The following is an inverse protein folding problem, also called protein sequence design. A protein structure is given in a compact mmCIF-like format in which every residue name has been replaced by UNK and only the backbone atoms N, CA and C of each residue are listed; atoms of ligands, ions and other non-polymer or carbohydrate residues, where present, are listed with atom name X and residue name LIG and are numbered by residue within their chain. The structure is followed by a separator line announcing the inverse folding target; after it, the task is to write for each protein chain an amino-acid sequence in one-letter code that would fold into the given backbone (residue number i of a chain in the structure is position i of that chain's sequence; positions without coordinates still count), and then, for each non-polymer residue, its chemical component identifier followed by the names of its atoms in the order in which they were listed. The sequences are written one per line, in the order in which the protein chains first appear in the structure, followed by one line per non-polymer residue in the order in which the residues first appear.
data_IF_032985366071
#
_entry.id   IF_032985366071
#
_cell.length_a   1.000
_cell.length_b   1.000
_cell.length_c   1.000
_cell.angle_alpha   90.00
_cell.angle_beta   90.00
_cell.angle_gamma   90.00
#
_symmetry.space_group_name_H-M   'P 1'
#
loop_
_entity.id
_entity.type
_entity.pdbx_description
1 polymer ?
#
# COMPACT_ATOMS: atom_id res chain seq x y z
N UNK A 1 8.76 29.00 -5.34
CA UNK A 1 7.43 29.58 -4.34
C UNK A 1 6.01 28.55 -4.98
N UNK A 2 6.17 29.02 -6.24
CA UNK A 2 4.57 28.25 -7.09
C UNK A 2 4.73 26.16 -6.37
N UNK A 3 5.71 25.92 -6.88
CA UNK A 3 5.82 24.39 -6.81
C UNK A 3 5.20 23.80 -5.41
N UNK A 4 6.08 24.39 -4.46
CA UNK A 4 5.93 24.43 -2.87
C UNK A 4 4.23 24.41 -2.50
N UNK A 5 3.43 25.72 -3.23
CA UNK A 5 2.53 25.73 -2.76
C UNK A 5 1.35 25.01 -3.49
N UNK A 6 2.21 23.93 -4.75
CA UNK A 6 1.19 23.07 -5.68
C UNK A 6 1.47 21.92 -4.75
N UNK A 7 2.56 21.37 -4.55
CA UNK A 7 2.82 20.35 -3.16
C UNK A 7 1.81 20.08 -2.38
N UNK A 8 1.59 21.48 -1.26
CA UNK A 8 0.76 21.50 -0.44
C UNK A 8 -0.77 21.29 -0.46
N UNK A 9 -1.12 21.88 -1.80
CA UNK A 9 -2.52 21.87 -1.83
C UNK A 9 -2.87 20.04 -2.29
N UNK A 10 -1.92 19.43 -3.30
CA UNK A 10 -1.86 17.99 -3.17
C UNK A 10 -1.70 17.21 -2.26
N UNK A 11 -1.42 17.59 -1.59
CA UNK A 11 -0.81 16.60 -0.18
C UNK A 11 -2.44 16.72 1.05
N UNK A 12 -3.11 18.02 0.93
CA UNK A 12 -3.94 18.29 1.68
C UNK A 12 -5.22 17.42 0.63
N UNK A 13 -5.47 17.46 -0.71
CA UNK A 13 -6.59 16.80 -1.28
C UNK A 13 -6.14 15.08 -1.08
N UNK A 14 -5.02 14.47 -1.25
CA UNK A 14 -4.76 13.27 -0.91
C UNK A 14 -4.84 12.88 0.44
N UNK A 15 -4.36 13.75 1.51
CA UNK A 15 -5.48 13.18 2.91
C UNK A 15 -6.94 13.51 3.05
N UNK A 16 -7.44 14.43 2.48
CA UNK A 16 -8.95 14.55 2.90
C UNK A 16 -9.25 13.17 1.72
N UNK A 17 -8.82 13.02 0.76
CA UNK A 17 -9.30 11.62 0.10
C UNK A 17 -9.56 10.63 0.63
N UNK A 18 -7.99 10.45 1.69
CA UNK A 18 -7.69 8.97 2.41
C UNK A 18 -8.87 9.25 3.73
N UNK A 19 -9.22 10.37 4.18
CA UNK A 19 -10.15 10.89 5.49
C UNK A 19 -11.30 10.09 4.92
N UNK A 20 -11.87 10.73 3.86
CA UNK A 20 -13.29 10.29 3.22
C UNK A 20 -13.35 8.88 3.29
N UNK A 21 -12.59 8.39 2.57
CA UNK A 21 -12.24 6.75 2.68
C UNK A 21 -12.56 6.13 3.61
N UNK A 22 -11.85 6.79 4.79
CA UNK A 22 -11.80 6.09 5.95
C UNK A 22 -13.48 6.04 6.60
N UNK A 23 -14.09 6.93 6.63
CA UNK A 23 -15.21 7.45 7.03
C UNK A 23 -16.17 7.06 6.44
N UNK A 24 -16.62 6.90 4.98
CA UNK A 24 -17.32 6.55 4.33
C UNK A 24 -17.53 4.94 4.49
N UNK A 25 -16.13 4.33 4.64
CA UNK A 25 -15.86 2.63 4.55
C UNK A 25 -16.40 2.19 6.10
N UNK A 26 -15.83 3.17 7.60
CA UNK A 26 -17.06 2.78 8.75
C UNK A 26 -18.22 3.35 8.49
N UNK A 27 -19.32 4.30 8.28
CA UNK A 27 -20.09 4.03 7.80
C UNK A 27 -21.20 3.19 7.04
N UNK A 28 -20.43 2.46 5.83
CA UNK A 28 -20.79 1.44 5.51
C UNK A 28 -20.68 -0.15 6.01
N UNK A 29 -20.14 0.23 7.07
CA UNK A 29 -20.01 -0.75 7.85
C UNK A 29 -18.55 -2.06 7.18
N UNK A 30 -18.25 -1.70 6.34
CA UNK A 30 -17.03 -2.39 5.15
C UNK A 30 -15.60 -2.62 6.15
N UNK A 31 -15.51 -2.31 7.19
CA UNK A 31 -14.23 -1.63 8.10
C UNK A 31 -13.79 -3.22 8.89
N UNK A 32 -14.35 -4.32 9.05
CA UNK A 32 -13.66 -5.57 9.24
C UNK A 32 -13.02 -5.95 8.19
N UNK A 33 -14.01 -6.44 7.20
CA UNK A 33 -13.56 -7.04 5.80
C UNK A 33 -12.30 -6.24 5.19
N UNK A 34 -12.26 -4.84 5.34
CA UNK A 34 -11.21 -3.78 4.68
C UNK A 34 -10.06 -3.73 5.96
N UNK A 35 -10.06 -4.37 6.99
CA UNK A 35 -9.18 -3.89 8.32
C UNK A 35 -7.75 -3.28 7.41
N UNK A 36 -7.06 -4.24 7.13
CA UNK A 36 -5.69 -4.03 6.15
C UNK A 36 -5.39 -3.13 5.70
N UNK A 37 -6.36 -2.49 4.35
CA UNK A 37 -6.13 -1.69 3.24
C UNK A 37 -6.11 -0.36 4.23
N UNK A 38 -7.41 -0.10 5.33
CA UNK A 38 -7.92 0.79 5.82
C UNK A 38 -7.11 1.49 6.94
N UNK A 39 -6.46 0.60 7.49
CA UNK A 39 -5.16 0.78 8.36
C UNK A 39 -3.65 1.09 7.77
N UNK A 40 -3.49 0.96 6.68
CA UNK A 40 -3.02 1.63 6.00
C UNK A 40 -3.24 2.82 5.41
N UNK A 41 -4.15 2.74 4.71
CA UNK A 41 -4.73 4.37 4.51
C UNK A 41 -4.56 5.55 6.13
N UNK A 42 -5.17 4.66 6.85
CA UNK A 42 -5.28 5.25 8.51
C UNK A 42 -3.48 5.93 8.58
N UNK A 43 -2.58 4.49 8.39
CA UNK A 43 -1.19 5.20 9.24
C UNK A 43 -0.95 6.37 8.04
N UNK A 44 -1.12 5.55 6.93
CA UNK A 44 -0.71 7.43 6.11
C UNK A 44 -1.43 8.57 6.55
N UNK A 45 -2.61 8.98 6.53
CA UNK A 45 -2.74 10.32 7.37
C UNK A 45 -2.05 10.10 8.20
N UNK A 46 -2.27 9.51 9.34
CA UNK A 46 -1.40 9.94 10.89
C UNK A 46 -0.07 10.58 10.32
N UNK A 47 0.52 9.66 9.47
CA UNK A 47 2.10 9.87 9.10
C UNK A 47 2.27 11.03 8.45
N UNK A 48 1.54 11.23 7.13
CA UNK A 48 2.05 11.96 6.31
C UNK A 48 0.84 13.19 6.87
N UNK A 49 -0.19 12.99 7.33
CA UNK A 49 -0.99 14.70 7.16
C UNK A 49 -1.31 14.93 8.70
N UNK A 50 0.18 14.33 9.83
CA UNK A 50 -0.27 14.96 11.39
C UNK A 50 1.21 15.04 11.50
N UNK A 51 1.83 13.57 11.52
CA UNK A 51 3.14 13.17 12.70
C UNK A 51 4.32 13.88 11.36
N UNK A 52 4.06 14.32 10.28
CA UNK A 52 5.44 14.59 9.75
C UNK A 52 5.70 15.89 9.11
N UNK A 53 4.27 17.06 9.43
CA UNK A 53 3.68 18.01 9.38
C UNK A 53 3.64 18.88 10.54
N UNK A 54 3.87 18.01 12.26
CA UNK A 54 3.90 18.41 12.77
C UNK A 54 5.87 18.44 13.63
N UNK A 55 6.30 17.72 12.99
CA UNK A 55 7.87 17.67 13.01
C UNK A 55 8.49 18.33 12.50
N UNK A 56 8.21 18.90 11.28
CA UNK A 56 8.50 19.83 9.93
C UNK A 56 8.19 21.63 10.96
N UNK A 57 7.10 21.42 11.22
CA UNK A 57 7.27 22.95 11.90
C UNK A 57 7.82 23.02 13.21
N UNK A 58 8.13 21.58 13.92
CA UNK A 58 8.56 22.28 15.21
C UNK A 58 10.22 21.99 15.17
N UNK A 59 10.96 21.61 14.24
CA UNK A 59 12.27 21.27 14.20
C UNK A 59 12.32 21.77 12.73
N UNK A 60 11.96 22.06 11.69
CA UNK A 60 11.85 22.86 10.49
C UNK A 60 12.55 21.54 9.40
N UNK A 61 12.28 21.67 7.83
CA UNK A 61 12.94 21.32 6.85
C UNK A 61 14.44 20.68 7.15
N UNK A 62 15.65 22.14 7.24
CA UNK A 62 16.70 21.25 7.46
C UNK A 62 16.82 20.57 8.76
N UNK A 63 16.11 20.27 9.51
CA UNK A 63 16.85 19.42 10.56
C UNK A 63 17.37 18.27 10.62
N UNK A 64 18.04 17.66 11.73
CA UNK A 64 18.49 16.43 11.35
C UNK A 64 17.16 15.55 12.07
N UNK A 65 16.83 16.13 13.31
CA UNK A 65 15.93 15.33 13.45
C UNK A 65 14.27 14.89 12.45
N UNK A 66 14.44 16.24 11.60
CA UNK A 66 12.94 15.88 10.78
C UNK A 66 13.77 14.92 9.86
N UNK A 67 14.95 14.95 9.33
CA UNK A 67 15.21 13.89 8.27
C UNK A 67 15.13 12.54 8.92
N UNK A 68 15.65 12.10 9.85
CA UNK A 68 15.54 10.86 10.88
C UNK A 68 14.27 10.43 11.15
N UNK A 69 13.36 11.00 11.18
CA UNK A 69 11.95 11.18 11.50
C UNK A 69 11.27 10.69 10.34
N UNK A 70 11.29 11.08 9.05
CA UNK A 70 11.08 11.02 7.72
C UNK A 70 11.69 9.68 7.56
N UNK A 71 12.44 8.83 7.79
CA UNK A 71 13.23 7.97 6.78
C UNK A 71 12.46 6.58 7.90
N UNK A 72 13.00 6.83 9.15
CA UNK A 72 11.57 6.12 9.91
C UNK A 72 10.48 6.06 9.36
N UNK A 73 9.65 7.07 9.72
CA UNK A 73 8.21 7.22 9.47
C UNK A 73 7.82 6.42 8.04
N UNK A 74 9.11 6.39 6.96
CA UNK A 74 8.93 5.86 5.35
C UNK A 74 9.16 4.52 5.91
N UNK A 75 9.70 3.70 6.31
CA UNK A 75 9.91 2.57 6.39
C UNK A 75 9.00 2.11 7.00
N UNK A 76 8.24 2.91 7.58
CA UNK A 76 6.90 1.93 9.02
C UNK A 76 5.73 1.68 7.88
N UNK A 77 5.37 2.58 7.09
CA UNK A 77 5.02 3.16 5.61
C UNK A 77 5.50 1.52 4.72
N UNK A 78 6.37 1.45 4.68
CA UNK A 78 6.57 0.49 3.67
C UNK A 78 6.51 -1.05 4.19
N UNK A 79 6.57 -1.36 5.59
CA UNK A 79 6.20 -2.37 6.13
C UNK A 79 4.42 -2.12 6.02
N UNK A 80 4.46 -1.38 6.57
CA UNK A 80 2.55 -1.41 6.89
C UNK A 80 2.11 -2.22 5.53
N UNK A 81 2.77 -1.25 4.08
CA UNK A 81 2.31 -1.37 2.77
C UNK A 81 2.49 -3.49 2.61
N UNK A 82 3.70 -3.80 2.81
CA UNK A 82 4.20 -5.38 3.11
C UNK A 82 3.12 -6.33 4.08
N UNK A 83 2.74 -5.49 4.86
CA UNK A 83 1.69 -6.45 5.89
C UNK A 83 -0.18 -6.28 5.15
N UNK A 84 0.06 -5.05 4.09
CA UNK A 84 -1.33 -5.58 3.44
C UNK A 84 -1.29 -6.26 2.17
N UNK A 85 -0.29 -6.76 1.39
CA UNK A 85 -0.29 -7.24 0.34
C UNK A 85 0.20 -9.03 1.11
N UNK A 86 0.54 -9.06 2.38
CA UNK A 86 0.08 -10.29 3.00
C UNK A 86 -1.11 -10.79 3.58
N UNK A 87 -1.90 -9.38 3.98
CA UNK A 87 -3.86 -9.66 3.87
C UNK A 87 -3.87 -10.36 2.49
N UNK A 88 -3.81 -9.29 1.36
CA UNK A 88 -4.27 -9.75 0.27
C UNK A 88 -4.03 -11.19 -0.14
N UNK A 89 -2.59 -11.66 -0.06
CA UNK A 89 -2.32 -13.41 -0.06
C UNK A 89 -3.25 -14.32 0.66
N UNK A 90 -3.73 -13.56 1.91
CA UNK A 90 -3.85 -14.29 3.16
C UNK A 90 -5.57 -14.41 2.48
N UNK A 91 -6.23 -13.37 1.58
CA UNK A 91 -7.61 -13.74 1.50
C UNK A 91 -7.89 -14.30 0.49
N UNK A 92 -6.79 -14.04 -1.16
CA UNK A 92 -6.85 -14.95 -1.70
C UNK A 92 -6.75 -16.58 -1.36
N UNK A 93 -5.79 -16.86 -0.52
CA UNK A 93 -5.37 -18.26 -0.18
C UNK A 93 -6.50 -18.90 1.09
N UNK A 94 -7.85 -18.15 1.01
CA UNK A 94 -8.45 -18.34 2.26
C UNK A 94 -9.59 -19.65 2.43
N UNK A 95 -9.40 -20.24 1.06
CA UNK A 95 -9.96 -21.51 0.73
C UNK A 95 -9.52 -22.76 0.86
N UNK A 96 -7.88 -22.38 1.11
CA UNK A 96 -6.35 -23.57 0.94
C UNK A 96 -5.98 -23.80 2.13
N UNK A 97 -6.02 -23.88 3.50
CA UNK A 97 -4.69 -23.97 4.34
C UNK A 97 -3.70 -24.29 3.93
N UNK A 98 -3.25 -25.05 3.31
CA UNK A 98 -2.07 -25.72 3.17
C UNK A 98 -1.46 -24.75 1.94
N UNK A 99 -1.95 -24.28 0.87
CA UNK A 99 -1.77 -22.89 0.30
C UNK A 99 -1.55 -22.08 1.00
N UNK A 100 -1.71 -21.73 1.81
CA UNK A 100 -1.66 -20.16 2.97
C UNK A 100 -0.87 -20.63 3.49
N UNK A 101 -0.08 -22.23 4.08
CA UNK A 101 0.65 -22.04 4.85
C UNK A 101 1.89 -22.38 4.15
N UNK A 102 2.10 -22.28 3.26
CA UNK A 102 3.42 -22.40 1.98
C UNK A 102 3.61 -20.56 1.91
N UNK A 103 2.53 -19.74 1.33
CA UNK A 103 2.79 -18.91 1.35
C UNK A 103 3.00 -17.61 1.99
N UNK A 104 2.46 -18.32 3.49
CA UNK A 104 3.29 -17.50 4.36
C UNK A 104 4.52 -17.86 5.07
N UNK A 105 5.33 -19.25 4.51
CA UNK A 105 6.31 -19.05 4.86
C UNK A 105 7.59 -18.69 3.68
N UNK A 106 7.15 -18.45 2.37
CA UNK A 106 7.45 -17.61 1.44
C UNK A 106 7.53 -15.82 1.78
N UNK A 107 6.18 -15.33 2.45
CA UNK A 107 6.52 -13.73 2.68
C UNK A 107 7.40 -13.94 3.51
N UNK A 108 7.40 -15.04 4.85
CA UNK A 108 8.54 -14.19 5.91
C UNK A 108 9.99 -14.74 5.02
N UNK A 109 10.41 -15.87 4.45
CA UNK A 109 11.73 -16.19 3.93
C UNK A 109 11.57 -14.76 3.56
N UNK A 110 10.91 -14.40 2.49
CA UNK A 110 11.06 -13.03 1.60
C UNK A 110 11.60 -12.09 2.65
N UNK A 111 10.32 -11.49 3.44
CA UNK A 111 11.21 -10.43 4.42
C UNK A 111 12.74 -10.69 4.80
N UNK A 112 12.69 -11.76 5.85
CA UNK A 112 14.11 -11.84 6.15
C UNK A 112 15.47 -12.06 5.31
N UNK A 113 15.39 -12.05 3.95
CA UNK A 113 15.97 -11.92 2.58
C UNK A 113 16.11 -10.28 2.56
N UNK A 114 15.27 -10.12 2.37
CA UNK A 114 15.14 -8.64 2.19
C UNK A 114 16.18 -8.06 3.61
N UNK A 115 15.57 -8.29 4.60
CA UNK A 115 16.54 -7.88 5.94
C UNK A 115 18.07 -7.92 5.90
N UNK A 116 17.98 -9.45 5.46
CA UNK A 116 19.54 -9.67 5.49
C UNK A 116 20.30 -8.77 4.40
N UNK A 117 19.70 -8.70 3.13
CA UNK A 117 20.78 -7.87 2.43
C UNK A 117 20.76 -6.74 2.70
N UNK A 118 19.47 -6.18 3.07
CA UNK A 118 19.68 -4.45 3.47
C UNK A 118 20.55 -4.45 4.86
N UNK A 119 20.65 -5.77 5.69
CA UNK A 119 22.05 -5.49 6.93
C UNK A 119 22.93 -5.05 6.30
N UNK A 120 23.73 -6.40 5.32
CA UNK A 120 24.58 -6.36 4.35
C UNK A 120 25.47 -5.30 3.84
N UNK A 121 24.53 -4.28 3.84
CA UNK A 121 25.07 -3.20 3.92
C UNK A 121 25.56 -2.20 4.57
N UNK A 122 25.08 -2.52 5.75
CA UNK A 122 25.90 -1.92 7.04
C UNK A 122 27.25 -2.09 6.68
N UNK A 123 27.75 -3.27 6.41
CA UNK A 123 29.21 -3.65 6.55
C UNK A 123 29.95 -2.64 5.59
N UNK A 124 29.95 -2.52 4.81
CA UNK A 124 30.15 -1.54 3.61
C UNK A 124 30.21 -0.39 3.27
N UNK A 125 29.43 0.57 4.36
CA UNK A 125 29.97 2.12 4.45
C UNK A 125 29.25 2.21 5.76
N UNK A 126 30.89 2.82 6.23
CA UNK A 126 31.28 2.99 7.97
C UNK A 126 30.85 4.65 8.32
N UNK A 127 30.46 5.81 7.20
CA UNK A 127 30.65 7.22 7.83
C UNK A 127 28.96 7.80 8.23
N UNK A 128 27.96 6.84 7.31
CA UNK A 128 26.60 7.58 7.56
C UNK A 128 25.52 5.93 7.43
N UNK A 129 26.03 5.07 8.50
CA UNK A 129 25.46 3.80 8.74
C UNK A 129 23.93 3.55 8.69
N UNK A 130 23.17 4.72 9.56
CA UNK A 130 21.81 4.40 9.64
C UNK A 130 21.23 5.28 8.41
N UNK A 131 21.11 6.12 7.61
CA UNK A 131 20.56 6.76 6.82
C UNK A 131 20.80 6.13 5.29
N UNK A 132 22.21 5.31 5.25
CA UNK A 132 22.33 4.22 4.12
C UNK A 132 21.49 3.40 4.50
N UNK A 133 21.36 2.37 5.25
CA UNK A 133 20.20 1.46 5.84
C UNK A 133 18.96 1.38 5.43
N UNK A 134 18.32 2.46 6.40
CA UNK A 134 16.96 2.97 6.07
C UNK A 134 16.87 2.83 4.41
N UNK A 135 17.80 3.47 3.83
CA UNK A 135 17.12 4.14 2.43
C UNK A 135 17.09 3.18 1.59
N UNK A 136 18.16 1.72 1.95
CA UNK A 136 18.29 0.47 0.91
C UNK A 136 17.29 -0.42 1.49
N UNK A 137 16.82 -0.35 2.82
CA UNK A 137 15.97 -1.46 3.19
C UNK A 137 14.62 -1.18 2.84
N UNK A 138 14.45 0.49 2.59
CA UNK A 138 12.89 0.95 2.22
C UNK A 138 13.03 0.49 0.53
N UNK A 139 13.54 0.71 -0.02
CA UNK A 139 13.98 0.50 -1.15
C UNK A 139 13.86 -1.11 -1.73
N UNK A 140 14.75 -1.81 -1.40
CA UNK A 140 14.44 -3.35 -1.40
C UNK A 140 12.90 -3.77 -0.94
N UNK A 141 12.64 -2.97 0.02
CA UNK A 141 10.98 -3.71 0.35
C UNK A 141 10.18 -2.82 -0.72
N UNK A 142 10.33 -1.89 -0.97
CA UNK A 142 9.05 -1.61 -1.82
C UNK A 142 9.32 -2.21 -3.49
N UNK A 143 10.52 -2.60 -3.92
CA UNK A 143 10.69 -3.66 -4.99
C UNK A 143 10.06 -4.85 -4.64
N UNK A 144 10.38 -5.22 -3.68
CA UNK A 144 9.73 -6.91 -3.19
C UNK A 144 8.01 -6.72 -3.12
N UNK A 145 7.84 -5.49 -2.63
CA UNK A 145 6.33 -5.20 -2.27
C UNK A 145 5.59 -5.19 -3.83
N UNK A 146 5.89 -4.78 -5.06
CA UNK A 146 5.64 -4.28 -5.93
C UNK A 146 5.75 -5.42 -7.11
N UNK A 147 6.85 -6.72 -6.48
CA UNK A 147 7.10 -8.36 -7.45
C UNK A 147 6.01 -9.02 -6.51
N UNK A 148 5.95 -9.02 -5.46
CA UNK A 148 4.64 -9.93 -4.50
C UNK A 148 3.32 -9.52 -5.17
N UNK A 149 2.94 -8.20 -5.09
CA UNK A 149 1.92 -8.05 -5.33
C UNK A 149 1.61 -8.26 -7.41
N UNK A 150 1.93 -7.85 -8.14
CA UNK A 150 2.33 -8.79 -9.39
C UNK A 150 2.17 -10.53 -9.44
N UNK A 151 2.68 -10.50 -8.76
CA UNK A 151 2.53 -12.44 -8.05
C UNK A 151 1.16 -12.75 -7.88
N UNK A 152 0.72 -11.59 -6.59
CA UNK A 152 -0.43 -12.37 -6.55
C UNK A 152 -1.86 -12.25 -7.58
N UNK A 153 -1.58 -10.71 -8.21
CA UNK A 153 -2.79 -10.63 -9.21
C UNK A 153 -2.61 -11.50 -10.37
N UNK A 154 -1.07 -12.26 -10.83
CA UNK A 154 -1.15 -13.57 -11.69
C UNK A 154 -1.85 -14.30 -11.02
N UNK A 155 -1.41 -15.06 -9.86
CA UNK A 155 -1.92 -16.13 -9.27
C UNK A 155 -3.45 -15.81 -8.81
N UNK A 156 -4.20 -15.08 -9.02
CA UNK A 156 -5.68 -14.38 -8.82
C UNK A 156 -5.99 -15.00 -10.38
N UNK A 157 -5.26 -14.40 -11.29
CA UNK A 157 -6.32 -14.48 -12.54
C UNK A 157 -5.99 -16.09 -13.28
N UNK A 158 -4.33 -16.79 -12.47
CA UNK A 158 -4.81 -17.91 -12.74
C UNK A 158 -5.27 -19.33 -12.38
N UNK A 159 -5.93 -18.72 -10.64
CA UNK A 159 -6.56 -19.73 -9.84
C UNK A 159 -8.30 -19.64 -10.13
N UNK A 160 -8.56 -18.48 -11.14
CA UNK A 160 -9.60 -18.04 -11.84
C UNK A 160 -10.53 -17.32 -9.95
N UNK A 161 -9.78 -16.52 -9.10
CA UNK A 161 -10.56 -15.64 -8.06
C UNK A 161 -10.96 -14.97 -8.51
N UNK A 162 -12.68 -15.26 -8.69
CA UNK A 162 -13.97 -14.38 -8.67
C UNK A 162 -14.11 -13.51 -7.63
N UNK A 163 -12.72 -12.46 -7.07
CA UNK A 163 -13.20 -11.64 -6.31
C UNK A 163 -12.79 -9.87 -6.77
N UNK A 164 -13.77 -9.46 -7.30
CA UNK A 164 -13.66 -8.28 -8.04
C UNK A 164 -13.43 -7.18 -6.91
N UNK A 165 -13.00 -7.58 -5.70
CA UNK A 165 -12.94 -6.38 -5.23
C UNK A 165 -11.51 -6.25 -4.04
N UNK A 166 -10.91 -7.47 -4.20
CA UNK A 166 -9.74 -7.99 -4.11
C UNK A 166 -8.57 -7.71 -5.31
N UNK A 167 -9.03 -7.88 -6.55
CA UNK A 167 -9.00 -7.19 -7.71
C UNK A 167 -8.56 -5.47 -8.03
N UNK A 168 -9.28 -5.12 -7.56
CA UNK A 168 -9.22 -3.80 -7.35
C UNK A 168 -8.40 -3.04 -6.66
N UNK A 169 -8.19 -3.79 -5.31
CA UNK A 169 -7.62 -3.60 -3.88
C UNK A 169 -6.12 -3.69 -4.46
N UNK A 170 -5.92 -4.70 -5.38
CA UNK A 170 -4.52 -5.55 -5.53
C UNK A 170 -4.19 -4.45 -6.70
N UNK A 171 -5.08 -4.13 -7.62
CA UNK A 171 -4.22 -2.89 -8.35
C UNK A 171 -4.09 -1.53 -8.08
N UNK A 172 -4.88 -1.53 -6.95
CA UNK A 172 -4.11 0.14 -6.77
C UNK A 172 -3.34 -0.18 -5.62
N UNK A 173 -3.21 -0.71 -4.86
CA UNK A 173 -1.76 -0.93 -4.20
C UNK A 173 -0.40 -1.33 -5.31
N UNK A 174 -0.52 -1.84 -6.35
CA UNK A 174 0.52 -1.97 -7.28
C UNK A 174 0.77 -0.27 -8.13
N UNK A 175 -0.02 0.34 -8.14
CA UNK A 175 -0.26 1.78 -8.32
C UNK A 175 0.73 2.58 -7.47
N UNK A 176 0.32 2.04 -6.04
CA UNK A 176 0.78 3.09 -5.18
C UNK A 176 2.43 2.46 -5.08
N UNK A 177 3.12 1.25 -5.22
CA UNK A 177 4.39 0.90 -5.47
C UNK A 177 4.83 0.91 -6.83
N UNK A 178 4.36 1.34 -7.99
CA UNK A 178 5.05 1.85 -9.14
C UNK A 178 6.07 3.51 -9.26
N UNK A 179 5.27 3.95 -7.77
CA UNK A 179 5.73 5.51 -7.88
C UNK A 179 6.82 5.61 -7.07
N UNK A 180 7.42 5.17 -5.77
CA UNK A 180 8.69 4.82 -5.11
C UNK A 180 9.54 3.88 -5.98
N UNK A 181 9.00 2.43 -6.86
CA UNK A 181 9.90 2.20 -7.86
C UNK A 181 10.42 2.85 -9.06
N UNK A 182 9.59 3.33 -9.42
CA UNK A 182 9.56 4.41 -10.53
C UNK A 182 10.95 5.75 -10.27
N UNK A 183 10.83 6.23 -9.27
CA UNK A 183 11.62 6.91 -8.32
C UNK A 183 13.22 6.60 -7.63
N UNK A 184 13.09 5.34 -7.78
CA UNK A 184 14.50 5.08 -7.71
C UNK A 184 15.00 4.36 -8.27
N UNK A 185 14.29 3.92 -9.75
CA UNK A 185 14.92 3.61 -11.01
C UNK A 185 15.34 4.94 -11.51
N UNK A 186 14.40 5.86 -11.45
CA UNK A 186 15.02 7.53 -12.26
C UNK A 186 16.00 7.97 -11.15
N UNK A 187 16.17 7.51 -10.75
CA UNK A 187 17.25 8.52 -9.35
C UNK A 187 18.89 7.79 -9.98
N UNK A 188 19.04 6.61 -10.53
CA UNK A 188 19.77 5.96 -10.67
C UNK A 188 19.95 6.39 -12.31
N UNK A 189 19.51 6.65 -13.38
CA UNK A 189 19.58 6.91 -14.41
C UNK A 189 19.37 8.42 -14.91
N UNK A 190 19.42 9.59 -14.15
CA UNK A 190 18.66 11.28 -14.22
C UNK A 190 19.78 11.84 -13.24
N UNK A 191 20.11 12.89 -13.73
CA UNK A 191 20.68 14.45 -12.74
C UNK A 191 19.87 14.25 -11.78
N UNK A 192 20.48 14.54 -10.38
CA UNK A 192 19.81 14.74 -8.85
C UNK A 192 18.77 15.81 -8.94
N UNK A 193 18.60 16.62 -9.65
CA UNK A 193 17.65 17.93 -9.78
C UNK A 193 15.88 17.35 -10.79
N UNK A 194 16.19 16.84 -11.80
CA UNK A 194 15.38 16.31 -12.60
C UNK A 194 15.00 15.40 -12.12
N UNK A 195 15.35 13.92 -11.00
CA UNK A 195 14.54 13.54 -10.80
C UNK A 195 13.73 13.90 -9.24
N UNK A 196 14.67 14.89 -8.45
CA UNK A 196 13.92 15.09 -7.37
C UNK A 196 12.64 16.01 -7.89
N UNK A 197 12.42 16.50 -9.35
CA UNK A 197 11.21 17.38 -9.31
C UNK A 197 10.11 16.40 -10.06
N UNK A 198 10.39 15.27 -10.21
CA UNK A 198 9.56 13.93 -10.93
C UNK A 198 8.93 13.59 -9.65
N UNK A 199 10.50 13.16 -8.90
CA UNK A 199 9.82 12.56 -7.31
C UNK A 199 8.76 13.16 -6.69
N UNK A 200 8.26 14.33 -6.75
CA UNK A 200 7.45 15.37 -5.97
C UNK A 200 6.12 15.33 -6.29
N UNK A 201 5.96 14.85 -7.93
CA UNK A 201 4.85 15.00 -8.12
C UNK A 201 4.35 13.29 -8.05
N UNK A 202 4.85 12.73 -8.59
CA UNK A 202 4.98 10.90 -9.38
C UNK A 202 4.49 9.87 -8.00
N UNK A 203 4.77 10.48 -6.86
CA UNK A 203 4.45 9.70 -5.60
C UNK A 203 3.11 9.69 -5.42
N UNK A 204 3.16 11.26 -5.18
CA UNK A 204 1.44 12.11 -4.04
C UNK A 204 0.26 10.84 -5.80
N UNK A 205 0.66 10.96 -7.20
CA UNK A 205 0.04 11.06 -7.65
C UNK A 205 -0.43 9.44 -8.47
N UNK A 206 0.64 8.57 -7.37
CA UNK A 206 0.46 6.99 -7.67
C UNK A 206 -0.43 6.88 -5.99
N UNK A 207 -0.66 7.69 -5.24
CA UNK A 207 -0.90 7.32 -4.01
C UNK A 207 -2.30 7.92 -4.26
N UNK A 208 -3.09 8.93 -4.91
CA UNK A 208 -4.28 9.64 -5.57
C UNK A 208 -4.64 8.36 -6.21
N UNK A 209 -4.18 7.98 -7.48
CA UNK A 209 -4.57 6.71 -7.91
C UNK A 209 -5.14 5.62 -7.44
N UNK A 210 -4.40 4.69 -6.20
CA UNK A 210 -4.98 3.93 -5.03
C UNK A 210 -6.02 4.08 -4.83
N UNK A 211 -6.02 5.05 -4.22
CA UNK A 211 -6.79 6.03 -3.40
C UNK A 211 -8.30 5.90 -4.04
N UNK A 212 -8.50 6.41 -5.35
CA UNK A 212 -9.67 6.43 -6.37
C UNK A 212 -9.72 4.99 -6.77
N UNK A 213 -8.86 4.15 -7.00
CA UNK A 213 -9.17 2.73 -6.93
C UNK A 213 -9.76 2.00 -5.77
N UNK A 214 -9.33 2.36 -4.44
CA UNK A 214 -10.38 1.89 -3.37
C UNK A 214 -11.21 2.19 -2.75
N UNK A 215 -11.19 3.40 -3.30
CA UNK A 215 -12.57 4.09 -3.18
C UNK A 215 -13.81 3.93 -4.14
N UNK A 216 -13.84 3.51 -5.65
CA UNK A 216 -14.41 2.65 -6.14
C UNK A 216 -14.75 1.44 -5.72
N UNK A 217 -13.78 0.94 -5.30
CA UNK A 217 -13.73 -0.86 -4.53
C UNK A 217 -14.95 -0.56 -3.43
N UNK A 218 -14.78 0.33 -2.69
CA UNK A 218 -15.61 0.25 -1.36
C UNK A 218 -17.29 0.75 -1.84
N UNK A 219 -17.00 1.66 -2.66
CA UNK A 219 -18.68 2.68 -3.44
C UNK A 219 -19.03 1.23 -4.18
N UNK A 220 -18.93 0.29 -5.29
CA UNK A 220 -19.22 -0.74 -5.67
C UNK A 220 -19.55 -1.90 -5.38
N UNK A 221 -19.07 -2.57 -4.32
CA UNK A 221 -19.58 -3.16 -3.65
C UNK A 221 -20.52 -3.89 -2.98
N UNK A 222 -21.59 -4.85 -2.55
CA UNK A 222 -22.97 -4.57 -1.65
C UNK A 222 -22.52 -4.47 -0.23
N UNK A 223 -23.16 -3.41 0.55
CA UNK A 223 -23.31 -3.91 1.96
C UNK A 223 -23.19 -5.18 2.55
N UNK A 224 -22.68 -5.68 3.17
CA UNK A 224 -22.25 -7.34 3.62
C UNK A 224 -23.73 -7.82 4.22
N UNK A 225 -24.92 -7.09 4.43
CA UNK A 225 -26.06 -7.51 4.28
C UNK A 225 -26.45 -7.82 3.72
N UNK A 226 -26.79 -6.99 2.60
CA UNK A 226 -27.31 -7.11 1.17
C UNK A 226 -26.70 -8.48 0.37
N UNK A 227 -25.25 -8.41 0.72
CA UNK A 227 -24.91 -9.72 0.35
C UNK A 227 -24.74 -11.03 0.77
N UNK A 228 -25.25 -11.40 1.90
CA UNK A 228 -25.75 -12.44 2.52
C UNK A 228 -27.24 -12.78 2.36
N UNK A 229 -28.35 -11.53 2.02
CA UNK A 229 -29.38 -11.72 1.41
C UNK A 229 -29.20 -12.71 0.03
N UNK A 230 -28.80 -11.72 -0.91
CA UNK A 230 -28.47 -12.57 -2.18
C UNK A 230 -27.30 -13.78 -2.27
N UNK A 231 -26.99 -14.12 -1.08
CA UNK A 231 -26.24 -15.53 -1.63
C UNK A 231 -27.49 -16.34 -0.75
N UNK A 232 -28.60 -16.37 -0.06
CA UNK A 232 -29.20 -17.16 0.15
C UNK A 232 -30.50 -17.27 -0.69
N UNK A 233 -30.86 -15.95 -1.84
CA UNK A 233 -32.02 -16.46 -2.56
C UNK A 233 -31.46 -17.18 -3.63
N UNK A 234 -29.97 -17.16 -4.41
CA UNK A 234 -29.72 -17.85 -5.93
C UNK A 234 -29.40 -19.21 -5.59
N UNK A 235 -29.52 -19.95 -4.19
CA UNK A 235 -29.73 -21.78 -4.47
C UNK A 235 -31.11 -21.92 -4.55
N UNK A 236 -32.27 -20.81 -4.15
CA UNK A 236 -33.57 -20.88 -3.94
C UNK A 236 -34.22 -21.09 -5.95
N UNK A 237 -33.94 -19.82 -6.34
CA UNK A 237 -33.72 -19.72 -7.60
C UNK A 237 -33.73 -20.46 -8.35
N UNK A 238 -32.05 -21.22 -8.27
CA UNK A 238 -32.01 -22.29 -9.36
C UNK A 238 -32.63 -23.71 -9.03
N UNK A 239 -32.96 -23.99 -8.19
CA UNK A 239 -33.96 -25.02 -7.48
C UNK A 239 -35.22 -24.93 -8.34
N UNK A 240 -35.96 -23.40 -8.68
CA UNK A 240 -37.18 -23.55 -8.88
C UNK A 240 -37.57 -23.86 -10.91
N UNK A 241 -35.76 -23.13 -10.79
CA UNK A 241 -35.52 -23.63 -12.75
C UNK A 241 -35.53 -25.24 -13.44
N UNK A 242 -35.21 -25.97 -11.94
CA UNK A 242 -35.38 -27.73 -12.40
C UNK A 242 -36.49 -28.44 -12.37
N UNK A 243 -37.64 -27.62 -11.79
CA UNK A 243 -39.23 -28.49 -11.34
C UNK A 243 -39.77 -27.64 -12.52
N UNK A 244 -39.73 -26.88 -13.12
CA UNK A 244 -40.56 -27.04 -14.42
C UNK A 244 -40.14 -27.19 -15.53
#
# INVERSE_FOLDING_TARGET
MSVFLYSKGFSILVNGLALALLLYSVYKGSWKRLAAPLGYVFGLVLIDGVAREYVLYRYGLASDQYRSFYWLTDVALALGAFLVVGAFFYRACAHDVKMWRFVRLVLSFVFFLVLGISLSSLTRNSDNLRNAFFFEFQQNLYFTCLVLNTLLYIMMQQFGIADDELNLLVCGMGLQFAGPAANFALASLTSYETARALYSWFGPLCTLGMLLTWSYAVVKMPKPAEARTIGRLVPVLVRSRRVA
#
